data_IF_233993223154
#
_entry.id   IF_233993223154
#
_cell.length_a   1.000
_cell.length_b   1.000
_cell.length_c   1.000
_cell.angle_alpha   90.00
_cell.angle_beta   90.00
_cell.angle_gamma   90.00
#
_symmetry.space_group_name_H-M   'P 1'
#
loop_
_entity.id
_entity.type
_entity.pdbx_description
1 polymer ?
#
# COMPACT_ATOMS: atom_id res chain seq x y z
N UNK A 1 -46.98 -5.00 -10.42
CA UNK A 1 -45.50 -5.44 -10.56
C UNK A 1 -44.74 -5.97 -11.91
N UNK A 2 -43.75 -5.23 -11.08
CA UNK A 2 -43.09 -4.20 -12.65
C UNK A 2 -41.23 -5.42 -12.26
N UNK A 3 -41.28 -6.44 -13.62
CA UNK A 3 -40.20 -7.21 -13.31
C UNK A 3 -38.92 -6.49 -14.09
N UNK A 4 -37.90 -6.29 -13.93
CA UNK A 4 -36.91 -5.46 -14.68
C UNK A 4 -36.23 -6.22 -15.26
N UNK A 5 -35.85 -7.27 -16.02
CA UNK A 5 -35.15 -7.72 -17.20
C UNK A 5 -33.84 -7.25 -17.36
N UNK A 6 -32.60 -7.95 -16.92
CA UNK A 6 -31.62 -7.03 -17.13
C UNK A 6 -30.65 -8.43 -18.29
N UNK A 7 -31.02 -8.16 -19.15
CA UNK A 7 -30.38 -8.93 -20.14
C UNK A 7 -28.63 -8.46 -21.14
N UNK A 8 -28.45 -7.84 -19.57
CA UNK A 8 -26.95 -7.44 -20.21
C UNK A 8 -26.23 -8.33 -19.53
N UNK A 9 -26.39 -9.05 -18.58
CA UNK A 9 -25.68 -10.32 -17.62
C UNK A 9 -24.58 -11.33 -18.39
N UNK A 10 -25.97 -11.35 -19.11
CA UNK A 10 -25.77 -12.99 -19.93
C UNK A 10 -24.77 -12.67 -21.12
N UNK A 11 -24.36 -11.81 -21.59
CA UNK A 11 -23.62 -10.91 -22.70
C UNK A 11 -22.04 -10.79 -21.80
N UNK A 12 -22.05 -10.98 -20.63
CA UNK A 12 -20.61 -10.55 -20.42
C UNK A 12 -20.16 -12.32 -19.39
N UNK A 13 -21.18 -13.22 -19.53
CA UNK A 13 -20.49 -13.76 -19.31
C UNK A 13 -20.14 -15.25 -20.18
N UNK A 14 -20.85 -15.34 -21.51
CA UNK A 14 -20.80 -15.85 -22.93
C UNK A 14 -19.52 -15.78 -23.38
N UNK A 15 -18.31 -14.79 -23.06
CA UNK A 15 -17.41 -14.31 -23.71
C UNK A 15 -15.86 -14.47 -22.69
N UNK A 16 -16.30 -15.59 -21.65
CA UNK A 16 -15.03 -15.81 -20.66
C UNK A 16 -13.57 -17.05 -22.24
N UNK A 17 -13.19 -16.84 -23.30
CA UNK A 17 -11.88 -17.35 -23.40
C UNK A 17 -11.22 -16.12 -23.94
N UNK A 18 -10.11 -16.00 -24.05
CA UNK A 18 -9.17 -14.83 -24.23
C UNK A 18 -9.65 -13.54 -24.11
N UNK A 19 -9.02 -13.20 -22.41
CA UNK A 19 -8.34 -11.77 -22.25
C UNK A 19 -8.16 -12.33 -21.08
N UNK A 20 -7.04 -12.75 -20.50
CA UNK A 20 -6.51 -12.81 -18.90
C UNK A 20 -6.04 -11.49 -19.36
N UNK A 21 -6.99 -10.65 -18.14
CA UNK A 21 -7.50 -9.37 -18.04
C UNK A 21 -5.80 -9.27 -17.31
N UNK A 22 -5.07 -8.34 -17.12
CA UNK A 22 -3.93 -7.48 -16.23
C UNK A 22 -4.89 -6.49 -15.75
N UNK A 23 -5.55 -7.00 -15.15
CA UNK A 23 -6.71 -6.40 -14.28
C UNK A 23 -7.04 -6.68 -12.38
N UNK A 24 -5.61 -5.34 -12.18
CA UNK A 24 -6.35 -5.20 -10.83
C UNK A 24 -6.84 -6.07 -9.87
N UNK A 25 -6.15 -7.17 -9.53
CA UNK A 25 -6.09 -8.12 -8.50
C UNK A 25 -5.15 -8.79 -7.83
N UNK A 26 -4.18 -8.04 -7.82
CA UNK A 26 -2.97 -8.72 -7.86
C UNK A 26 -1.73 -7.72 -6.75
N UNK A 27 -2.26 -7.26 -5.46
CA UNK A 27 -1.26 -6.54 -4.68
C UNK A 27 -0.81 -7.63 -3.88
N UNK A 28 -1.83 -8.80 -3.04
CA UNK A 28 -1.23 -9.82 -2.07
C UNK A 28 -0.58 -10.97 -2.97
N UNK A 29 -0.92 -11.23 -3.93
CA UNK A 29 -0.85 -12.14 -4.85
C UNK A 29 0.57 -12.24 -5.12
N UNK A 30 1.11 -11.12 -6.26
CA UNK A 30 2.38 -10.72 -6.31
C UNK A 30 3.27 -10.17 -5.56
N UNK A 31 3.13 -9.64 -4.30
CA UNK A 31 3.63 -9.56 -3.27
C UNK A 31 4.38 -10.61 -2.54
N UNK A 32 3.22 -11.75 -2.52
CA UNK A 32 3.74 -12.95 -1.70
C UNK A 32 4.73 -13.54 -2.84
N UNK A 33 5.15 -13.72 -4.12
CA UNK A 33 6.38 -14.00 -4.97
C UNK A 33 7.47 -13.06 -5.08
N UNK A 34 7.06 -11.91 -4.95
CA UNK A 34 8.27 -10.97 -4.84
C UNK A 34 9.17 -11.03 -3.42
N UNK A 35 8.31 -11.21 -2.11
CA UNK A 35 8.94 -11.29 -0.93
C UNK A 35 9.48 -12.88 -0.57
N UNK A 36 8.99 -13.95 -1.11
CA UNK A 36 10.01 -15.23 -1.41
C UNK A 36 10.75 -15.23 -2.16
N UNK A 37 11.10 -14.14 -3.25
CA UNK A 37 12.61 -14.04 -3.80
C UNK A 37 14.01 -13.06 -3.11
N UNK A 38 13.29 -12.80 -1.79
CA UNK A 38 14.06 -11.88 -0.91
C UNK A 38 14.54 -12.58 0.33
N UNK A 39 15.58 -12.67 0.23
CA UNK A 39 16.06 -13.20 2.02
C UNK A 39 16.40 -11.88 2.78
N UNK A 40 15.54 -12.03 3.35
CA UNK A 40 15.05 -11.22 4.57
C UNK A 40 15.11 -11.96 5.93
N UNK A 41 15.49 -11.44 6.76
CA UNK A 41 15.40 -12.31 8.43
C UNK A 41 14.76 -11.40 9.10
N UNK A 42 14.65 -9.81 9.08
CA UNK A 42 14.14 -8.77 9.46
C UNK A 42 12.34 -8.31 9.09
N UNK A 43 12.42 -7.30 8.93
CA UNK A 43 11.20 -6.53 8.49
C UNK A 43 11.58 -6.16 6.55
N UNK A 44 10.61 -7.33 5.75
CA UNK A 44 11.00 -6.69 4.78
C UNK A 44 9.85 -5.49 4.40
N UNK A 45 10.33 -4.41 3.98
CA UNK A 45 9.18 -3.14 3.51
C UNK A 45 8.38 -3.77 2.01
N UNK A 46 7.51 -3.44 1.69
CA UNK A 46 6.24 -4.07 0.99
C UNK A 46 6.47 -3.49 -0.51
N UNK A 47 6.75 -1.85 -0.39
CA UNK A 47 6.80 -1.58 -1.50
C UNK A 47 8.00 -0.78 -1.59
N UNK A 48 9.57 -1.61 -1.21
CA UNK A 48 10.86 -1.43 -1.95
C UNK A 48 11.24 -2.45 -1.73
N UNK A 49 10.90 -3.30 -1.27
CA UNK A 49 11.47 -4.74 -1.04
C UNK A 49 12.66 -4.80 -0.18
N UNK A 50 13.29 -3.92 0.40
CA UNK A 50 14.47 -3.51 1.04
C UNK A 50 14.04 -4.00 2.39
N UNK A 51 15.31 -4.98 2.88
CA UNK A 51 14.97 -5.63 4.30
C UNK A 51 15.93 -4.32 5.00
N UNK A 52 15.02 -4.31 6.32
CA UNK A 52 15.32 -3.44 7.56
C UNK A 52 14.72 -4.15 8.57
N UNK A 53 15.44 -3.39 9.99
CA UNK A 53 15.59 -3.61 11.50
C UNK A 53 13.91 -3.36 12.03
N UNK A 54 13.43 -2.51 11.50
CA UNK A 54 12.00 -2.12 11.54
C UNK A 54 11.04 -1.56 10.99
N UNK A 55 9.76 -1.70 10.78
CA UNK A 55 9.11 -0.95 9.75
C UNK A 55 9.28 0.63 9.60
N UNK A 56 9.66 1.34 10.53
CA UNK A 56 10.24 2.67 10.79
C UNK A 56 11.05 3.28 9.90
N UNK A 57 11.83 2.13 9.43
CA UNK A 57 13.69 1.80 8.95
C UNK A 57 13.16 2.40 7.45
N UNK A 58 11.87 1.54 6.98
CA UNK A 58 11.39 1.74 5.52
C UNK A 58 12.14 2.80 4.91
N UNK A 59 12.42 3.01 3.46
CA UNK A 59 12.38 3.85 2.50
C UNK A 59 11.04 4.10 1.80
N UNK A 60 11.51 5.66 1.17
CA UNK A 60 9.80 6.02 0.42
C UNK A 60 10.23 4.97 -0.63
N UNK A 61 9.48 4.94 -1.76
CA UNK A 61 9.60 4.18 -3.01
C UNK A 61 9.92 5.45 -4.18
N UNK A 62 9.47 6.65 -4.10
CA UNK A 62 9.76 7.09 -5.04
C UNK A 62 11.09 8.43 -4.17
N UNK A 63 12.64 8.58 -4.83
CA UNK A 63 13.21 9.20 -4.20
C UNK A 63 13.21 10.92 -3.99
N UNK A 64 12.17 11.36 -4.95
CA UNK A 64 11.35 12.87 -4.72
C UNK A 64 11.10 12.77 -3.27
N UNK A 65 10.20 12.02 -3.18
CA UNK A 65 9.34 11.88 -1.86
C UNK A 65 10.09 11.90 -0.58
N UNK A 66 9.36 12.43 0.61
CA UNK A 66 10.53 12.75 2.08
C UNK A 66 9.60 11.89 2.74
N UNK A 67 10.20 11.24 3.76
CA UNK A 67 10.33 10.46 4.87
C UNK A 67 9.79 10.76 5.81
N UNK A 68 8.13 11.16 6.03
CA UNK A 68 7.80 11.34 7.43
C UNK A 68 7.32 10.48 8.61
N UNK A 69 8.15 10.48 9.88
CA UNK A 69 7.88 9.48 10.59
C UNK A 69 7.04 10.45 11.77
N UNK A 70 6.18 9.12 11.92
CA UNK A 70 4.82 9.69 12.95
C UNK A 70 5.07 8.79 14.21
N UNK A 71 5.86 9.34 15.37
CA UNK A 71 6.08 8.51 16.15
C UNK A 71 4.34 8.12 17.01
N UNK A 72 4.38 6.73 17.39
CA UNK A 72 3.26 5.93 18.18
C UNK A 72 3.03 7.16 19.82
N UNK A 73 1.87 7.37 20.22
CA UNK A 73 1.95 8.19 21.73
C UNK A 73 2.05 7.12 22.52
N UNK A 74 1.72 5.98 22.41
CA UNK A 74 1.75 4.67 23.64
C UNK A 74 3.10 4.14 23.43
N UNK A 75 3.82 3.47 21.86
CA UNK A 75 4.79 2.84 22.08
C UNK A 75 6.44 3.80 21.11
N UNK A 76 7.05 4.65 21.85
CA UNK A 76 8.46 5.65 21.60
C UNK A 76 8.80 4.51 20.36
N UNK A 77 8.84 3.61 20.63
CA UNK A 77 9.57 2.45 19.86
C UNK A 77 9.25 2.37 18.17
N UNK A 78 8.05 2.34 18.38
CA UNK A 78 6.51 2.30 16.62
C UNK A 78 6.16 3.64 16.45
N UNK A 79 6.34 3.63 15.41
CA UNK A 79 5.93 4.84 14.43
C UNK A 79 5.26 4.01 13.19
N UNK A 80 4.36 5.46 12.64
CA UNK A 80 3.68 4.95 11.46
C UNK A 80 4.55 6.20 10.38
N UNK A 81 4.93 4.94 9.04
CA UNK A 81 5.81 5.78 8.11
C UNK A 81 4.75 6.98 6.98
N UNK A 82 5.03 8.14 6.28
CA UNK A 82 4.62 8.73 5.58
C UNK A 82 5.66 9.02 4.66
N UNK A 83 5.38 9.07 3.20
CA UNK A 83 5.81 8.99 2.04
C UNK A 83 4.70 10.41 1.56
N UNK A 84 5.84 11.74 1.45
CA UNK A 84 5.02 12.88 0.78
C UNK A 84 5.80 13.61 0.09
N UNK A 85 5.01 14.74 -0.83
CA UNK A 85 5.61 15.30 -1.95
C UNK A 85 5.98 16.59 -1.57
N UNK A 86 6.67 17.46 -1.30
CA UNK A 86 7.08 18.80 -0.68
C UNK A 86 7.34 18.74 0.71
N UNK A 87 8.00 20.16 0.81
CA UNK A 87 9.17 20.11 2.31
C UNK A 87 8.34 20.07 3.33
N UNK A 88 6.60 20.73 3.15
CA UNK A 88 5.97 21.13 3.88
C UNK A 88 4.93 20.36 4.87
N UNK A 89 4.69 19.05 3.52
CA UNK A 89 3.63 17.99 3.94
C UNK A 89 3.49 17.25 5.26
N UNK A 90 5.21 17.28 5.98
CA UNK A 90 5.37 16.67 6.84
C UNK A 90 5.05 17.16 8.17
N UNK A 91 4.71 18.51 7.76
CA UNK A 91 4.83 19.08 9.29
C UNK A 91 3.19 19.42 9.34
N UNK A 92 2.61 19.46 8.32
CA UNK A 92 0.74 19.30 8.14
C UNK A 92 0.28 18.16 8.74
N UNK A 93 0.94 16.98 8.59
CA UNK A 93 0.61 15.45 8.94
C UNK A 93 0.99 15.74 10.75
N UNK A 94 2.53 15.87 11.14
CA UNK A 94 2.62 15.87 12.62
C UNK A 94 1.77 16.98 13.32
N UNK A 95 0.72 18.26 12.76
CA UNK A 95 0.38 19.16 13.37
C UNK A 95 -1.27 18.40 13.36
N UNK A 96 -1.73 17.60 12.52
CA UNK A 96 -3.16 16.66 12.55
C UNK A 96 -2.65 15.82 13.76
N UNK A 97 -1.55 14.91 13.83
CA UNK A 97 -1.43 14.08 14.64
C UNK A 97 -1.49 14.47 15.89
N UNK A 98 -0.88 15.31 16.41
CA UNK A 98 -0.67 16.06 17.75
C UNK A 98 -2.70 16.74 17.53
N UNK A 99 -3.56 17.08 17.38
CA UNK A 99 -4.69 17.92 17.39
C UNK A 99 -5.48 16.94 17.29
N UNK A 100 -5.24 15.27 17.66
CA UNK A 100 -6.39 14.28 18.01
C UNK A 100 -5.49 13.13 18.47
N UNK A 101 -4.46 13.61 19.18
CA UNK A 101 -3.55 12.44 20.50
C UNK A 101 -3.82 13.18 21.44
#
# INVERSE_FOLDING_TARGET
>A
LAYAQFGFFDQMFGHQQQHAQRGNSGGASQWAVHADAVSCSQYLCPDTLICVSRPADCPCPNVEDVKCTIPDSQDKGSATVLCVRGEKECASVEQLTRKHS
#
